data_IF_438456008827
#
_entry.id   IF_438456008827
#
_cell.length_a   1.000
_cell.length_b   1.000
_cell.length_c   1.000
_cell.angle_alpha   90.00
_cell.angle_beta   90.00
_cell.angle_gamma   90.00
#
_symmetry.space_group_name_H-M   'P 1'
#
loop_
_entity.id
_entity.type
_entity.pdbx_description
1 polymer ?
#
# COMPACT_ATOMS: atom_id res chain seq x y z
N UNK A 1 -5.28 -22.38 5.34
CA UNK A 1 -5.69 -22.31 3.48
C UNK A 1 -4.41 -20.87 3.37
N UNK A 2 -3.69 -20.87 2.14
CA UNK A 2 -3.24 -19.87 1.54
C UNK A 2 -4.61 -19.42 0.63
N UNK A 3 -4.90 -17.52 1.05
CA UNK A 3 -5.47 -17.22 -0.08
C UNK A 3 -4.73 -16.69 -1.54
N UNK A 4 -5.08 -16.33 -2.33
CA UNK A 4 -4.63 -15.89 -3.74
C UNK A 4 -5.26 -14.13 -3.83
N UNK A 5 -3.84 -13.84 -4.69
CA UNK A 5 -4.14 -12.56 -4.56
C UNK A 5 -5.77 -11.75 -5.50
N UNK A 6 -5.92 -13.05 -6.36
CA UNK A 6 -7.15 -12.68 -6.95
C UNK A 6 -8.25 -13.18 -6.28
N UNK A 7 -8.35 -14.42 -5.56
CA UNK A 7 -9.30 -14.69 -4.59
C UNK A 7 -9.76 -13.15 -3.71
N UNK A 8 -8.94 -12.93 -2.82
CA UNK A 8 -8.73 -11.59 -1.70
C UNK A 8 -9.14 -10.51 -2.61
N UNK A 9 -8.77 -10.24 -3.88
CA UNK A 9 -8.65 -8.42 -4.50
C UNK A 9 -10.26 -8.31 -5.03
N UNK A 10 -11.18 -9.94 -5.40
CA UNK A 10 -12.16 -9.62 -5.70
C UNK A 10 -13.14 -9.56 -4.78
N UNK A 11 -12.66 -10.13 -3.21
CA UNK A 11 -13.46 -10.33 -2.28
C UNK A 11 -13.58 -8.79 -1.86
N UNK A 12 -12.75 -7.70 -2.25
CA UNK A 12 -12.47 -6.72 -1.56
C UNK A 12 -13.17 -5.74 -2.87
N UNK A 13 -13.26 -6.17 -3.65
CA UNK A 13 -14.15 -5.83 -4.87
C UNK A 13 -12.82 -4.21 -5.49
N UNK A 14 -11.70 -4.59 -6.18
CA UNK A 14 -10.73 -3.69 -6.19
C UNK A 14 -11.26 -3.95 -7.40
N UNK A 15 -10.93 -2.59 -8.27
CA UNK A 15 -11.06 -2.30 -9.60
C UNK A 15 -9.76 -2.98 -10.55
N UNK A 16 -10.05 -2.76 -11.60
CA UNK A 16 -8.31 -3.11 -12.47
C UNK A 16 -7.31 -2.65 -11.80
N UNK A 17 -7.45 -1.49 -12.25
CA UNK A 17 -6.31 -0.76 -11.77
C UNK A 17 -5.66 -0.42 -10.08
N UNK A 18 -6.68 -0.80 -9.43
CA UNK A 18 -6.46 -0.94 -8.30
C UNK A 18 -5.69 -2.36 -7.88
N UNK A 19 -6.63 -3.34 -8.31
CA UNK A 19 -5.56 -4.21 -8.56
C UNK A 19 -3.58 -4.59 -8.99
N UNK A 20 -3.72 -3.74 -10.01
CA UNK A 20 -2.28 -3.71 -10.88
C UNK A 20 -1.53 -2.81 -9.53
N UNK A 21 -2.10 -1.69 -8.84
CA UNK A 21 -1.31 -0.97 -7.89
C UNK A 21 -1.38 -1.85 -7.32
N UNK A 22 -1.98 -2.08 -6.69
CA UNK A 22 -1.60 -3.59 -5.35
C UNK A 22 -0.94 -4.38 -5.01
N UNK A 23 -0.88 -5.09 -6.31
CA UNK A 23 0.76 -5.95 -7.06
C UNK A 23 1.84 -5.06 -7.00
N UNK A 24 1.99 -3.93 -6.95
CA UNK A 24 3.14 -3.25 -7.61
C UNK A 24 3.38 -2.88 -5.98
N UNK A 25 2.73 -2.35 -5.71
CA UNK A 25 2.67 -2.26 -3.25
C UNK A 25 3.39 -3.69 -3.28
N UNK A 26 2.89 -4.41 -2.97
CA UNK A 26 3.21 -5.83 -2.84
C UNK A 26 4.47 -6.14 -3.08
N UNK A 27 4.95 -5.96 -4.11
CA UNK A 27 6.22 -5.94 -5.02
C UNK A 27 7.73 -5.46 -4.23
N UNK A 28 7.14 -4.31 -3.67
CA UNK A 28 7.72 -3.40 -3.08
C UNK A 28 8.19 -4.15 -2.00
N UNK A 29 7.58 -4.43 -1.43
CA UNK A 29 7.37 -5.20 0.44
C UNK A 29 7.90 -6.70 0.19
N UNK A 30 8.14 -7.44 -0.72
CA UNK A 30 8.66 -8.70 -1.41
C UNK A 30 9.91 -8.96 -0.47
N UNK A 31 9.87 -9.99 0.26
CA UNK A 31 10.68 -10.67 1.06
C UNK A 31 10.77 -9.94 2.26
N UNK A 32 10.08 -8.66 2.73
CA UNK A 32 9.66 -8.68 4.51
C UNK A 32 9.12 -9.45 4.79
N UNK A 33 9.31 -9.69 6.23
CA UNK A 33 8.24 -10.35 7.31
C UNK A 33 6.96 -9.83 7.10
N UNK A 34 6.19 -10.50 7.93
CA UNK A 34 4.77 -9.99 7.46
C UNK A 34 4.33 -8.72 8.87
N UNK A 35 5.23 -9.19 10.09
CA UNK A 35 4.93 -7.70 11.00
C UNK A 35 5.64 -6.88 10.32
N UNK A 36 6.82 -6.60 9.44
CA UNK A 36 7.58 -5.42 9.07
C UNK A 36 6.77 -4.70 7.92
N UNK A 37 6.15 -5.92 7.02
CA UNK A 37 5.57 -5.45 5.75
C UNK A 37 4.14 -4.48 6.26
N UNK A 38 3.39 -5.08 7.45
CA UNK A 38 2.35 -4.57 7.74
C UNK A 38 2.73 -3.39 8.76
N UNK A 39 3.02 -3.02 9.39
CA UNK A 39 3.50 -2.04 9.81
C UNK A 39 4.05 -0.98 8.96
N UNK A 40 4.46 -1.29 7.46
CA UNK A 40 4.64 -0.15 6.79
C UNK A 40 3.59 0.24 5.87
N UNK A 41 2.56 -0.94 5.82
CA UNK A 41 1.21 -0.38 5.24
C UNK A 41 0.50 0.17 5.90
N UNK A 42 0.27 0.04 7.08
CA UNK A 42 -0.43 0.58 8.36
C UNK A 42 0.08 2.33 9.02
N UNK A 43 1.21 2.67 8.75
CA UNK A 43 1.96 3.54 8.68
C UNK A 43 1.54 4.56 7.18
N UNK A 44 1.64 3.56 6.06
CA UNK A 44 1.20 4.67 4.78
C UNK A 44 -0.26 4.99 5.60
N UNK A 45 -1.16 4.01 5.76
CA UNK A 45 -2.36 4.35 5.64
C UNK A 45 -2.69 5.50 6.79
N UNK A 46 -2.28 5.41 7.99
CA UNK A 46 -2.29 6.60 8.75
C UNK A 46 -2.02 8.03 7.88
N UNK A 47 -0.90 8.25 7.25
CA UNK A 47 0.15 9.30 6.39
C UNK A 47 -1.24 9.93 6.00
N UNK A 48 -2.10 9.27 5.12
CA UNK A 48 -3.29 8.97 4.41
C UNK A 48 -4.42 9.78 5.08
N UNK A 49 -4.68 9.31 5.98
CA UNK A 49 -5.66 9.78 6.75
C UNK A 49 -5.51 11.30 7.28
N UNK A 50 -4.41 11.22 7.55
CA UNK A 50 -3.89 12.36 7.94
C UNK A 50 -3.98 13.62 7.15
N UNK A 51 -3.24 13.51 6.14
CA UNK A 51 -3.04 14.62 5.05
C UNK A 51 -4.12 14.40 4.26
N UNK A 52 -5.25 13.75 3.80
CA UNK A 52 -6.04 13.37 2.80
C UNK A 52 -5.37 13.57 1.50
N UNK A 53 -4.03 13.26 1.50
CA UNK A 53 -3.90 13.39 -0.17
C UNK A 53 -1.67 13.08 -0.14
N UNK A 54 -1.77 12.36 -0.64
CA UNK A 54 -0.50 11.49 -0.78
C UNK A 54 0.92 12.35 -1.26
N UNK A 55 0.07 13.11 -1.99
CA UNK A 55 0.84 13.97 -2.82
C UNK A 55 1.43 15.14 -1.44
N UNK A 56 0.73 15.86 -1.02
CA UNK A 56 1.51 16.51 0.50
C UNK A 56 2.81 16.08 1.13
N UNK A 57 2.93 14.56 0.80
CA UNK A 57 3.64 13.48 1.74
C UNK A 57 5.03 13.88 0.86
N UNK A 58 4.83 13.89 -0.09
CA UNK A 58 5.96 13.72 -1.20
C UNK A 58 6.30 14.88 -0.62
N UNK A 59 5.67 16.21 -1.54
CA UNK A 59 6.40 17.41 -1.61
C UNK A 59 7.05 17.88 -0.32
N UNK A 60 6.44 17.73 1.06
CA UNK A 60 7.28 17.71 2.41
C UNK A 60 8.55 17.17 2.07
N UNK A 61 8.67 15.60 1.60
CA UNK A 61 9.86 15.06 1.13
C UNK A 61 10.54 15.64 0.38
N UNK A 62 10.01 16.43 -0.38
CA UNK A 62 11.01 16.63 -1.50
C UNK A 62 11.89 18.30 -0.76
N UNK A 63 11.28 18.92 0.29
CA UNK A 63 11.81 20.46 0.77
C UNK A 63 12.86 20.30 1.50
N UNK A 64 12.98 19.24 1.90
CA UNK A 64 13.72 18.63 3.08
C UNK A 64 14.82 18.18 2.13
N UNK A 65 14.87 17.63 1.07
CA UNK A 65 15.89 16.86 0.21
C UNK A 65 16.70 18.65 -0.41
#
# INVERSE_FOLDING_TARGET
RMYSFNELSESQKLTAEEKKTAKQILGLLNGQNQVAAKQMLDFCSYVIECNSNVAVVFEEEQAEA
#
